data_IF_104268023399
#
_entry.id   IF_104268023399
#
_cell.length_a   1.000
_cell.length_b   1.000
_cell.length_c   1.000
_cell.angle_alpha   90.00
_cell.angle_beta   90.00
_cell.angle_gamma   90.00
#
_symmetry.space_group_name_H-M   'P 1'
#
loop_
_entity.id
_entity.type
_entity.pdbx_description
1 polymer ?
#
# COMPACT_ATOMS: atom_id res chain seq x y z
N UNK A 1 50.15 -44.76 3.88
CA UNK A 1 49.04 -44.64 5.12
C UNK A 1 49.01 -43.56 5.88
N UNK A 2 49.78 -42.67 5.67
CA UNK A 2 49.44 -40.92 6.43
C UNK A 2 48.28 -40.41 5.63
N UNK A 3 48.44 -40.41 4.38
CA UNK A 3 47.24 -39.39 3.61
C UNK A 3 45.87 -39.81 4.01
N UNK A 4 45.64 -40.91 4.08
CA UNK A 4 44.07 -41.62 4.32
C UNK A 4 43.71 -41.24 6.03
N UNK A 5 44.54 -41.41 6.84
CA UNK A 5 43.75 -41.06 7.97
C UNK A 5 43.93 -39.08 8.00
N UNK A 6 44.65 -38.66 7.13
CA UNK A 6 44.91 -36.80 7.26
C UNK A 6 42.80 -36.54 6.31
N UNK A 7 42.95 -37.31 5.68
CA UNK A 7 41.55 -37.24 4.46
C UNK A 7 40.45 -37.63 5.70
N UNK A 8 40.18 -38.82 6.23
CA UNK A 8 38.80 -39.10 7.55
C UNK A 8 39.03 -38.34 8.23
N UNK A 9 39.72 -37.85 8.70
CA UNK A 9 40.40 -36.57 9.96
C UNK A 9 39.49 -35.16 9.79
N UNK A 10 39.87 -35.25 8.47
CA UNK A 10 39.45 -33.52 7.82
C UNK A 10 38.04 -34.20 7.94
N UNK A 11 37.72 -34.77 6.96
CA UNK A 11 35.69 -35.59 6.82
C UNK A 11 35.44 -35.57 8.19
N UNK A 12 35.61 -35.80 9.25
CA UNK A 12 34.95 -35.82 10.33
C UNK A 12 35.01 -34.41 11.43
N UNK A 13 36.29 -33.53 11.21
CA UNK A 13 35.94 -32.37 11.09
C UNK A 13 35.30 -31.61 10.81
N UNK A 14 35.22 -31.54 9.65
CA UNK A 14 34.49 -30.79 8.71
C UNK A 14 32.78 -31.38 8.78
N UNK A 15 32.39 -32.19 9.43
CA UNK A 15 30.92 -32.87 9.45
C UNK A 15 30.56 -32.36 11.03
N UNK A 16 31.63 -32.26 11.83
CA UNK A 16 31.00 -31.66 13.68
C UNK A 16 31.51 -29.94 13.45
N UNK A 17 32.29 -29.47 12.58
CA UNK A 17 32.05 -27.94 12.13
C UNK A 17 30.85 -27.84 11.67
N UNK A 18 30.08 -28.38 10.80
CA UNK A 18 28.53 -28.11 9.82
C UNK A 18 28.09 -28.38 11.02
N UNK A 19 27.65 -29.02 11.94
CA UNK A 19 26.67 -29.37 12.95
C UNK A 19 26.58 -28.31 14.02
N UNK A 20 27.53 -27.81 14.23
CA UNK A 20 27.58 -26.68 15.24
C UNK A 20 27.27 -25.35 14.51
N UNK A 21 28.00 -25.24 13.11
CA UNK A 21 27.36 -23.80 12.33
C UNK A 21 25.70 -24.30 11.79
N UNK A 22 24.72 -25.05 11.88
CA UNK A 22 23.58 -25.51 11.78
C UNK A 22 23.03 -24.88 13.06
N UNK A 23 23.27 -25.75 14.36
CA UNK A 23 23.27 -25.31 15.83
C UNK A 23 23.23 -23.66 15.79
N UNK A 24 24.24 -22.94 15.46
CA UNK A 24 24.44 -21.39 16.11
C UNK A 24 23.62 -20.69 14.93
N UNK A 25 23.77 -21.25 13.61
CA UNK A 25 22.75 -20.64 12.78
C UNK A 25 21.08 -20.13 13.39
N UNK A 26 21.15 -21.41 13.88
CA UNK A 26 19.41 -21.52 14.24
C UNK A 26 19.21 -21.05 15.38
N UNK A 27 19.92 -21.19 17.01
CA UNK A 27 19.99 -20.44 18.09
C UNK A 27 20.12 -18.53 17.92
N UNK A 28 21.03 -18.13 16.71
CA UNK A 28 21.27 -16.63 16.58
C UNK A 28 22.56 -16.03 17.34
N UNK A 29 23.28 -17.35 17.30
CA UNK A 29 24.68 -16.80 17.72
C UNK A 29 25.52 -16.12 16.92
N UNK A 30 25.97 -15.32 16.86
CA UNK A 30 27.06 -14.80 15.29
C UNK A 30 28.41 -15.44 16.09
N UNK A 31 29.06 -15.78 17.86
CA UNK A 31 30.07 -15.90 17.94
C UNK A 31 30.27 -17.19 18.02
N UNK A 32 29.22 -18.34 17.66
CA UNK A 32 29.06 -19.62 17.67
C UNK A 32 29.12 -19.68 16.41
N UNK A 33 28.52 -18.73 15.20
CA UNK A 33 28.76 -18.97 13.53
C UNK A 33 30.33 -18.58 13.43
N UNK A 34 30.83 -17.66 13.57
CA UNK A 34 31.92 -17.37 13.75
C UNK A 34 33.19 -18.32 13.78
N UNK A 35 33.05 -18.54 15.06
CA UNK A 35 33.94 -20.04 15.17
C UNK A 35 34.00 -21.31 14.52
N UNK A 36 32.49 -21.32 14.42
CA UNK A 36 32.15 -23.04 13.55
C UNK A 36 32.85 -22.63 12.13
N UNK A 37 32.49 -21.03 11.34
CA UNK A 37 33.48 -21.01 9.76
C UNK A 37 34.60 -20.91 10.26
N UNK A 38 35.69 -20.41 11.19
CA UNK A 38 36.69 -20.42 11.44
C UNK A 38 37.34 -21.92 11.98
N UNK A 39 36.62 -22.66 12.28
CA UNK A 39 36.77 -24.20 12.17
C UNK A 39 36.84 -24.52 10.77
N UNK A 40 36.37 -24.15 9.59
CA UNK A 40 36.46 -24.59 8.29
C UNK A 40 34.61 -25.39 8.40
N UNK A 41 33.66 -24.93 8.45
CA UNK A 41 32.49 -25.45 8.39
C UNK A 41 31.98 -24.73 7.00
N UNK A 42 31.50 -25.72 6.26
CA UNK A 42 30.64 -25.29 5.09
C UNK A 42 29.94 -23.94 4.89
N UNK A 43 30.07 -23.35 4.28
CA UNK A 43 29.45 -21.86 4.69
C UNK A 43 27.90 -22.37 3.84
N UNK A 44 27.61 -23.03 2.87
CA UNK A 44 26.31 -23.60 2.06
C UNK A 44 25.97 -25.15 2.53
N UNK A 45 26.56 -24.92 3.56
CA UNK A 45 26.19 -26.48 4.36
C UNK A 45 24.60 -26.42 4.48
N UNK A 46 23.63 -27.44 4.37
CA UNK A 46 22.30 -28.00 4.06
C UNK A 46 21.89 -28.15 6.25
N UNK A 47 20.42 -27.63 5.89
CA UNK A 47 20.11 -27.99 7.27
C UNK A 47 19.24 -29.61 7.20
N UNK A 48 18.89 -30.21 8.04
CA UNK A 48 18.29 -31.01 7.81
C UNK A 48 17.07 -31.46 7.17
N UNK A 49 16.19 -30.65 8.01
CA UNK A 49 15.01 -30.80 8.31
C UNK A 49 14.13 -30.08 7.03
N UNK A 50 14.77 -29.12 6.46
CA UNK A 50 14.18 -28.67 4.78
C UNK A 50 15.28 -28.93 3.66
N UNK A 51 16.47 -29.50 3.68
CA UNK A 51 17.35 -29.16 2.73
C UNK A 51 17.85 -27.91 2.18
N UNK A 52 17.46 -26.59 3.34
CA UNK A 52 17.56 -25.52 3.00
C UNK A 52 19.42 -24.85 3.48
N UNK A 53 19.98 -24.17 2.91
CA UNK A 53 21.67 -23.26 3.35
C UNK A 53 20.92 -22.92 4.18
N UNK A 54 22.29 -22.74 5.24
CA UNK A 54 22.36 -22.25 6.37
C UNK A 54 22.06 -20.35 5.85
N UNK A 55 22.35 -19.89 4.92
CA UNK A 55 22.46 -19.09 4.80
C UNK A 55 20.84 -18.34 4.38
N UNK A 56 20.12 -19.32 3.62
CA UNK A 56 18.27 -19.11 3.88
C UNK A 56 17.61 -18.71 4.92
N UNK A 57 18.42 -20.07 6.09
CA UNK A 57 17.92 -20.16 7.39
C UNK A 57 17.75 -18.72 7.97
N UNK A 58 19.48 -18.35 8.13
CA UNK A 58 19.18 -16.55 8.40
C UNK A 58 18.70 -15.74 7.88
N UNK A 59 18.41 -15.54 6.24
CA UNK A 59 17.27 -15.22 6.02
C UNK A 59 15.93 -15.00 6.16
N UNK A 60 15.46 -16.39 6.48
CA UNK A 60 13.45 -16.36 6.61
C UNK A 60 14.09 -15.71 8.42
N UNK A 61 14.63 -15.49 9.07
CA UNK A 61 15.20 -15.58 10.54
C UNK A 61 15.39 -13.60 10.45
N UNK A 62 15.53 -13.04 9.20
CA UNK A 62 15.85 -11.59 9.62
C UNK A 62 17.54 -11.18 10.17
N UNK A 63 17.92 -12.34 10.37
CA UNK A 63 19.40 -12.50 11.35
C UNK A 63 21.07 -11.78 10.43
N UNK A 64 20.76 -10.17 9.70
CA UNK A 64 21.56 -9.92 9.13
C UNK A 64 22.96 -10.30 8.83
N UNK A 65 23.75 -10.03 11.02
CA UNK A 65 24.53 -10.38 11.04
C UNK A 65 25.61 -11.56 10.88
N UNK A 66 25.05 -12.85 11.02
CA UNK A 66 24.72 -13.77 10.41
C UNK A 66 24.86 -14.08 9.34
N UNK A 67 23.95 -13.40 8.53
CA UNK A 67 23.90 -13.54 6.58
C UNK A 67 25.19 -13.16 6.44
N UNK A 68 25.50 -12.26 6.64
CA UNK A 68 26.88 -11.04 6.55
C UNK A 68 27.94 -12.32 6.71
N UNK A 69 28.49 -12.60 7.96
CA UNK A 69 29.52 -13.65 8.46
C UNK A 69 29.63 -14.93 7.15
N UNK A 70 28.33 -15.29 6.91
CA UNK A 70 27.86 -16.21 6.08
C UNK A 70 28.30 -15.87 4.66
N UNK A 71 28.11 -14.83 4.41
CA UNK A 71 28.65 -14.28 2.59
C UNK A 71 29.86 -13.93 3.03
N UNK A 72 30.31 -13.39 3.66
CA UNK A 72 31.80 -13.15 3.88
C UNK A 72 32.80 -14.07 4.10
N UNK A 73 32.10 -15.48 4.58
CA UNK A 73 33.20 -16.73 4.63
C UNK A 73 32.51 -17.29 2.79
N UNK A 74 31.83 -16.48 2.06
CA UNK A 74 31.94 -17.42 0.56
C UNK A 74 30.67 -18.09 0.50
N UNK A 75 29.58 -18.02 1.80
CA UNK A 75 28.61 -18.65 0.96
C UNK A 75 27.70 -18.14 -0.39
N UNK A 76 26.97 -19.04 -0.96
CA UNK A 76 26.43 -18.65 -2.28
C UNK A 76 25.45 -18.22 -1.88
N UNK A 77 25.25 -16.90 -2.74
CA UNK A 77 23.88 -15.64 -2.47
C UNK A 77 22.61 -16.94 -3.40
N UNK A 78 22.49 -17.96 -3.89
CA UNK A 78 21.90 -18.58 -5.04
C UNK A 78 21.42 -20.09 -4.81
N UNK A 79 22.36 -20.61 -3.60
CA UNK A 79 22.23 -21.89 -3.25
C UNK A 79 20.95 -22.18 -2.96
N UNK A 80 19.80 -23.01 -3.70
CA UNK A 80 18.65 -23.21 -3.14
C UNK A 80 19.08 -24.46 -2.62
N UNK A 81 18.04 -24.53 -1.24
CA UNK A 81 17.90 -25.91 -1.00
C UNK A 81 16.40 -26.79 -1.35
N UNK A 82 15.45 -27.54 -1.06
CA UNK A 82 14.90 -28.69 -1.48
C UNK A 82 13.67 -28.17 -1.90
N UNK A 83 12.94 -26.92 -1.34
CA UNK A 83 12.25 -25.97 -1.61
C UNK A 83 12.56 -25.08 -3.09
N UNK A 84 13.47 -24.72 -3.46
CA UNK A 84 14.14 -23.79 -4.43
C UNK A 84 13.99 -22.36 -3.78
N UNK A 85 13.41 -21.94 -2.25
CA UNK A 85 13.72 -20.56 -2.08
C UNK A 85 14.84 -20.07 -1.86
N UNK A 86 15.28 -18.92 -2.63
CA UNK A 86 16.61 -18.15 -2.88
C UNK A 86 17.02 -17.29 -1.25
N UNK A 87 18.24 -17.38 -0.65
CA UNK A 87 18.55 -16.67 0.16
C UNK A 87 17.42 -15.05 0.02
N UNK A 88 17.56 -14.43 -1.41
CA UNK A 88 16.81 -13.55 -1.22
C UNK A 88 14.94 -13.17 -1.28
N UNK A 89 14.64 -14.16 -2.04
CA UNK A 89 13.21 -14.70 -1.57
C UNK A 89 13.00 -15.25 -0.44
N UNK A 90 13.72 -15.92 0.91
CA UNK A 90 13.36 -16.33 2.27
C UNK A 90 13.45 -14.57 2.90
N UNK A 91 14.45 -13.77 2.64
CA UNK A 91 14.42 -12.37 2.76
C UNK A 91 13.13 -11.89 3.03
N UNK A 92 12.55 -11.43 1.40
CA UNK A 92 11.93 -10.71 1.40
C UNK A 92 10.29 -11.55 2.14
N UNK A 93 10.28 -12.48 1.81
CA UNK A 93 9.25 -13.58 2.68
C UNK A 93 9.29 -12.98 3.95
N UNK A 94 10.41 -12.69 4.32
CA UNK A 94 10.29 -12.31 5.67
C UNK A 94 10.27 -10.99 6.05
N UNK A 95 10.29 -10.15 5.23
CA UNK A 95 10.29 -8.42 5.50
C UNK A 95 11.44 -8.52 6.15
N UNK A 96 12.44 -8.63 5.71
CA UNK A 96 13.78 -8.41 6.39
C UNK A 96 14.61 -7.39 5.65
N UNK A 97 14.51 -5.83 5.67
CA UNK A 97 15.10 -5.09 4.99
C UNK A 97 16.91 -5.02 4.67
N UNK A 98 17.16 -5.54 6.13
CA UNK A 98 19.25 -5.14 6.25
C UNK A 98 19.23 -6.67 5.77
N UNK A 99 18.66 -7.66 5.35
CA UNK A 99 19.04 -9.16 4.74
C UNK A 99 19.09 -8.83 3.11
N UNK A 100 18.22 -8.34 2.67
CA UNK A 100 16.96 -7.60 1.39
C UNK A 100 18.77 -6.98 0.98
N UNK A 101 19.05 -5.93 1.69
CA UNK A 101 20.05 -4.76 1.13
C UNK A 101 21.58 -5.49 1.10
N UNK A 102 21.96 -6.45 1.97
CA UNK A 102 23.13 -7.05 2.01
C UNK A 102 22.91 -8.26 0.73
N UNK A 103 22.09 -8.79 0.17
CA UNK A 103 21.71 -9.85 -0.75
C UNK A 103 22.05 -9.09 -1.85
N UNK A 104 21.51 -7.67 -1.68
CA UNK A 104 21.61 -6.94 -3.18
C UNK A 104 22.63 -6.43 -3.43
N UNK A 105 23.61 -6.13 -2.30
CA UNK A 105 25.14 -5.45 -2.82
C UNK A 105 25.52 -6.50 -3.19
N UNK A 106 25.23 -8.16 -2.93
CA UNK A 106 26.06 -9.12 -3.35
C UNK A 106 25.84 -9.79 -4.82
N UNK A 107 24.76 -8.74 -5.05
CA UNK A 107 24.38 -9.17 -6.80
C UNK A 107 23.24 -10.21 -7.18
N UNK A 108 22.66 -10.67 -5.66
CA UNK A 108 21.34 -11.65 -5.73
C UNK A 108 20.28 -11.10 -6.53
N UNK A 109 20.05 -10.09 -6.85
CA UNK A 109 18.74 -9.45 -8.28
C UNK A 109 18.93 -10.13 -9.26
N UNK A 110 20.02 -10.00 -9.95
CA UNK A 110 20.11 -10.76 -11.33
C UNK A 110 20.35 -11.85 -11.41
N UNK A 111 19.72 -12.65 -10.26
CA UNK A 111 20.11 -13.93 -10.59
C UNK A 111 18.45 -14.31 -10.01
N UNK A 112 17.17 -13.99 -10.04
CA UNK A 112 15.77 -14.04 -9.51
C UNK A 112 14.98 -13.45 -9.99
N UNK A 113 14.75 -13.75 -10.61
CA UNK A 113 13.60 -13.10 -11.79
C UNK A 113 11.97 -13.40 -10.99
N UNK A 114 11.59 -12.18 -11.03
CA UNK A 114 10.10 -12.46 -10.01
C UNK A 114 9.63 -12.22 -8.37
N UNK A 115 11.22 -11.64 -8.27
CA UNK A 115 11.27 -11.60 -7.02
C UNK A 115 10.28 -10.08 -6.24
N UNK A 116 10.02 -9.57 -7.35
CA UNK A 116 9.69 -7.85 -7.04
C UNK A 116 7.68 -8.17 -7.09
N UNK A 117 7.87 -9.67 -7.86
CA UNK A 117 5.97 -9.42 -7.84
C UNK A 117 5.81 -10.69 -6.23
N UNK A 118 6.79 -11.00 -6.01
CA UNK A 118 6.38 -11.67 -4.75
C UNK A 118 6.57 -10.80 -3.58
N UNK A 119 7.21 -9.91 -3.79
CA UNK A 119 7.18 -8.90 -2.28
C UNK A 119 5.87 -7.26 -2.48
N UNK A 120 5.27 -7.52 -4.03
CA UNK A 120 4.05 -6.83 -3.80
C UNK A 120 2.95 -7.81 -3.49
N UNK A 121 2.81 -8.95 -3.56
CA UNK A 121 1.47 -10.40 -2.77
C UNK A 121 1.93 -9.82 -1.47
N UNK A 122 2.64 -9.88 -0.87
CA UNK A 122 3.20 -9.88 0.53
C UNK A 122 1.77 -9.09 1.97
N UNK A 123 2.19 -7.63 1.19
CA UNK A 123 1.12 -6.65 2.30
C UNK A 123 -0.06 -6.49 1.59
N UNK A 124 -1.14 -7.10 2.49
CA UNK A 124 -2.32 -7.54 2.27
C UNK A 124 -3.29 -6.70 3.62
N UNK A 125 -4.03 -5.45 3.23
CA UNK A 125 -4.54 -4.54 4.46
C UNK A 125 -3.66 -3.66 4.72
N UNK A 126 -2.36 -3.99 5.93
CA UNK A 126 -1.78 -2.92 6.20
C UNK A 126 -0.51 -3.75 6.33
N UNK A 127 0.59 -2.95 5.41
CA UNK A 127 1.88 -3.22 5.24
C UNK A 127 2.73 -3.27 6.21
N UNK A 128 3.70 -4.00 7.34
CA UNK A 128 4.79 -3.66 7.86
C UNK A 128 5.84 -2.68 7.38
N UNK A 129 5.94 -2.11 8.20
CA UNK A 129 7.14 -1.09 7.40
C UNK A 129 8.20 -1.74 6.80
N UNK A 130 8.63 -2.71 7.50
CA UNK A 130 9.72 -3.80 6.56
C UNK A 130 9.55 -4.26 5.32
N UNK A 131 8.18 -4.65 5.33
CA UNK A 131 7.72 -5.02 3.96
C UNK A 131 7.54 -3.81 2.81
N UNK A 132 7.48 -2.56 3.56
CA UNK A 132 7.14 -1.52 2.20
C UNK A 132 8.90 -1.34 2.02
N UNK A 133 9.77 -0.87 3.02
CA UNK A 133 11.33 -1.01 3.06
C UNK A 133 12.16 -1.92 1.72
N UNK A 134 11.36 -3.73 2.17
CA UNK A 134 12.20 -4.29 1.08
C UNK A 134 11.70 -3.88 -0.40
N UNK A 135 10.18 -3.64 -0.62
CA UNK A 135 10.20 -3.12 -2.00
C UNK A 135 10.83 -2.50 -2.32
N UNK A 136 10.58 -1.29 -1.75
CA UNK A 136 11.95 -0.22 -1.93
C UNK A 136 12.99 0.01 -2.22
N UNK A 137 13.45 -1.02 -1.76
CA UNK A 137 14.85 -1.34 -1.96
C UNK A 137 15.00 -2.27 -3.39
N UNK A 138 14.52 -3.54 -3.50
CA UNK A 138 14.12 -3.96 -4.61
C UNK A 138 14.47 -3.02 -6.04
N UNK A 139 13.33 -2.21 -5.85
CA UNK A 139 12.91 -1.13 -6.97
C UNK A 139 14.28 0.10 -7.39
N UNK A 140 14.65 0.12 -6.16
CA UNK A 140 15.73 0.72 -6.01
C UNK A 140 17.25 0.59 -6.83
N UNK A 141 17.13 -0.80 -6.67
CA UNK A 141 18.32 -1.47 -7.37
C UNK A 141 18.10 -2.48 -8.36
N UNK A 142 17.23 -1.72 -9.26
CA UNK A 142 16.31 -2.19 -10.29
C UNK A 142 15.88 -3.41 -10.50
N UNK A 143 14.53 -3.83 -9.61
CA UNK A 143 14.06 -4.77 -10.02
C UNK A 143 12.93 -4.92 -10.74
N UNK A 144 13.05 -5.43 -12.19
CA UNK A 144 12.46 -5.16 -13.36
C UNK A 144 10.72 -5.59 -12.83
N UNK A 145 10.13 -4.95 -12.90
CA UNK A 145 8.38 -5.08 -13.40
C UNK A 145 7.93 -6.00 -14.39
N UNK A 146 7.38 -7.13 -14.30
CA UNK A 146 7.60 -8.26 -15.37
C UNK A 146 6.32 -7.52 -16.33
N UNK A 147 6.57 -7.93 -17.94
CA UNK A 147 5.54 -7.93 -18.83
C UNK A 147 3.98 -7.57 -18.42
N UNK A 148 3.11 -6.89 -19.05
CA UNK A 148 1.10 -7.31 -18.70
C UNK A 148 0.65 -7.82 -17.76
N UNK A 149 0.35 -8.79 -17.46
CA UNK A 149 -0.10 -9.39 -16.11
C UNK A 149 0.93 -9.52 -14.92
N UNK A 150 2.16 -9.66 -14.78
CA UNK A 150 3.20 -9.61 -14.36
C UNK A 150 3.58 -8.25 -13.77
N UNK A 151 3.13 -7.11 -14.56
CA UNK A 151 3.83 -5.82 -14.27
C UNK A 151 3.43 -5.38 -12.88
N UNK A 152 4.29 -5.48 -11.84
CA UNK A 152 4.28 -5.42 -10.34
C UNK A 152 2.46 -4.35 -9.96
N UNK A 153 2.64 -2.99 -11.14
CA UNK A 153 1.08 -2.10 -10.32
C UNK A 153 0.04 -3.25 -10.84
N UNK A 154 -0.08 -4.03 -12.21
CA UNK A 154 -1.14 -4.75 -12.22
C UNK A 154 -1.39 -5.66 -11.50
N UNK A 155 -0.63 -6.17 -11.15
CA UNK A 155 -0.31 -7.75 -9.79
C UNK A 155 -1.18 -6.54 -8.70
N UNK A 156 -0.15 -5.67 -8.11
CA UNK A 156 -0.71 -5.19 -6.87
C UNK A 156 -2.73 -4.47 -7.21
N UNK A 157 -3.07 -3.91 -7.90
CA UNK A 157 -4.04 -3.66 -8.04
C UNK A 157 -5.10 -4.98 -8.31
N UNK A 158 -4.54 -5.92 -9.17
CA UNK A 158 -5.79 -7.57 -9.33
C UNK A 158 -5.82 -8.19 -8.04
N UNK A 159 -4.47 -8.02 -7.33
CA UNK A 159 -4.46 -8.73 -5.70
C UNK A 159 -5.18 -7.72 -4.68
N UNK A 160 -5.87 -6.15 -4.61
CA UNK A 160 -6.26 -5.28 -3.95
C UNK A 160 -4.82 -4.93 -3.11
N UNK A 161 -3.90 -5.46 -3.18
CA UNK A 161 -2.75 -4.64 -2.21
C UNK A 161 -3.24 -3.60 -1.61
N UNK A 162 -2.72 -2.98 -0.88
CA UNK A 162 -2.77 -1.85 0.24
C UNK A 162 -2.14 -0.45 -0.32
N UNK A 163 -2.75 0.09 -0.32
CA UNK A 163 -2.76 1.70 -1.15
C UNK A 163 -1.27 2.00 -0.66
N UNK A 164 -0.78 1.70 0.40
CA UNK A 164 0.88 1.85 0.53
C UNK A 164 1.84 1.27 -0.70
N UNK A 165 1.26 0.41 -0.76
CA UNK A 165 2.33 -0.63 -1.87
C UNK A 165 2.26 0.00 -3.48
N UNK A 166 0.75 0.58 -3.88
CA UNK A 166 0.67 0.92 -4.69
C UNK A 166 1.57 2.59 -5.12
N UNK A 167 1.59 3.48 -3.75
CA UNK A 167 2.54 4.60 -3.73
C UNK A 167 3.65 4.00 -3.52
N UNK A 168 4.27 2.91 -3.18
CA UNK A 168 5.89 2.59 -3.53
C UNK A 168 6.07 2.24 -5.11
N UNK A 169 5.18 1.56 -5.28
CA UNK A 169 5.54 0.96 -7.24
C UNK A 169 5.36 2.54 -8.02
N UNK A 170 4.25 3.40 -7.56
CA UNK A 170 4.61 4.76 -8.49
C UNK A 170 5.24 5.90 -8.12
N UNK A 171 5.35 5.93 -7.20
CA UNK A 171 6.86 6.76 -6.82
C UNK A 171 8.05 5.77 -7.23
N UNK A 172 8.31 4.85 -7.36
CA UNK A 172 9.58 4.20 -8.34
C UNK A 172 9.94 4.60 -9.89
N UNK A 173 8.48 4.89 -10.32
CA UNK A 173 8.60 5.21 -11.50
C UNK A 173 7.31 4.02 -12.36
N UNK A 174 6.66 3.33 -11.74
CA UNK A 174 5.19 2.60 -12.13
C UNK A 174 4.46 3.43 -12.81
N UNK A 175 4.61 3.45 -14.40
CA UNK A 175 3.31 4.08 -14.98
C UNK A 175 1.93 3.56 -14.30
N UNK A 176 1.21 4.96 -13.97
CA UNK A 176 -0.02 4.92 -13.25
C UNK A 176 -1.32 4.72 -14.71
N UNK A 177 -0.62 4.60 -15.72
CA UNK A 177 -1.92 4.41 -16.93
C UNK A 177 -1.69 2.65 -17.42
N UNK A 178 -0.57 2.35 -16.82
CA UNK A 178 -0.37 0.80 -17.24
C UNK A 178 -1.72 -0.05 -17.28
N UNK A 179 -1.61 -0.93 -19.02
CA UNK A 179 -2.46 -1.74 -19.40
C UNK A 179 -2.01 -3.04 -18.73
N UNK A 180 -3.10 -4.18 -19.06
CA UNK A 180 -3.00 -5.39 -19.06
C UNK A 180 -2.78 -5.92 -20.35
N UNK A 181 -2.48 -6.85 -20.89
CA UNK A 181 -2.59 -7.75 -22.20
C UNK A 181 -3.30 -6.96 -23.05
N UNK A 182 -4.82 -7.32 -22.28
CA UNK A 182 -6.43 -7.41 -23.26
C UNK A 182 -6.64 -5.71 -23.26
N UNK A 183 -5.72 -4.67 -23.21
CA UNK A 183 -5.83 -3.57 -23.07
C UNK A 183 -6.88 -2.94 -21.72
N UNK A 184 -6.89 -3.42 -21.15
CA UNK A 184 -7.66 -2.77 -19.70
C UNK A 184 -6.84 -2.00 -18.81
N UNK A 185 -6.43 -0.83 -18.69
CA UNK A 185 -5.96 0.11 -17.70
C UNK A 185 -6.05 -0.01 -16.05
N UNK A 186 -5.08 0.06 -15.57
CA UNK A 186 -5.37 -0.46 -14.02
C UNK A 186 -6.09 0.37 -13.39
N UNK A 187 -6.78 1.29 -13.85
CA UNK A 187 -7.80 2.21 -13.09
C UNK A 187 -9.33 1.87 -13.19
N UNK A 188 -9.35 1.17 -14.41
CA UNK A 188 -10.73 0.14 -14.33
C UNK A 188 -10.62 -0.60 -13.90
N UNK A 189 -9.47 -1.72 -13.36
CA UNK A 189 -9.28 -2.60 -12.95
C UNK A 189 -9.74 -2.66 -11.70
N UNK A 190 -9.43 -1.25 -10.62
CA UNK A 190 -9.71 -0.94 -9.55
C UNK A 190 -10.72 -0.55 -9.67
N UNK A 191 -11.78 0.19 -10.13
CA UNK A 191 -13.42 0.67 -10.55
C UNK A 191 -13.85 -1.02 -10.65
N UNK A 192 -13.62 -1.94 -11.01
CA UNK A 192 -14.37 -2.69 -11.54
C UNK A 192 -14.49 -3.47 -9.88
N UNK A 193 -13.46 -3.80 -9.26
CA UNK A 193 -13.58 -4.50 -7.94
C UNK A 193 -14.26 -3.60 -6.75
N UNK A 194 -14.14 -2.18 -7.17
CA UNK A 194 -14.70 -1.15 -5.88
C UNK A 194 -13.97 -1.00 -5.30
N UNK A 195 -12.02 -0.71 -5.25
CA UNK A 195 -11.67 -0.50 -4.74
C UNK A 195 -10.61 1.03 -4.79
N UNK A 196 -11.84 1.73 -4.16
CA UNK A 196 -11.66 3.28 -3.92
C UNK A 196 -10.77 3.43 -3.36
N UNK A 197 -9.76 2.92 -2.50
CA UNK A 197 -8.47 3.09 -1.86
C UNK A 197 -7.49 3.23 -2.86
N UNK A 198 -7.25 2.24 -3.96
CA UNK A 198 -6.55 2.17 -4.92
C UNK A 198 -6.91 3.71 -6.19
N UNK A 199 -8.04 3.31 -6.36
CA UNK A 199 -8.29 4.44 -7.18
C UNK A 199 -8.05 5.86 -6.60
N UNK A 200 -7.92 5.93 -5.63
CA UNK A 200 -7.66 7.79 -4.57
C UNK A 200 -5.57 7.61 -4.96
N UNK A 201 -5.04 6.07 -5.17
CA UNK A 201 -3.95 6.53 -5.48
C UNK A 201 -3.21 6.92 -6.46
N UNK A 202 -4.02 6.09 -7.59
CA UNK A 202 -3.53 5.77 -8.88
C UNK A 202 -4.24 7.47 -9.44
N UNK A 203 -5.23 8.17 -9.01
CA UNK A 203 -5.68 9.65 -9.31
C UNK A 203 -4.77 10.41 -9.16
N UNK A 204 -4.38 10.39 -7.57
CA UNK A 204 -3.16 10.85 -7.13
C UNK A 204 -1.39 10.75 -7.45
N UNK A 205 -1.56 9.74 -7.97
CA UNK A 205 0.07 9.55 -9.22
C UNK A 205 -0.66 9.81 -10.20
N UNK A 206 -1.90 10.38 -10.85
CA UNK A 206 -2.01 11.61 -12.21
C UNK A 206 -2.83 10.32 -13.23
N UNK A 207 -2.82 9.15 -12.90
CA UNK A 207 -4.03 8.72 -14.00
C UNK A 207 -5.13 9.16 -14.69
N UNK A 208 -4.68 8.79 -15.99
CA UNK A 208 -6.09 9.30 -16.75
C UNK A 208 -7.30 8.54 -16.50
N UNK A 209 -8.34 9.44 -15.98
CA UNK A 209 -9.35 9.09 -15.06
C UNK A 209 -10.44 8.92 -16.19
N UNK A 210 -10.21 9.24 -17.75
CA UNK A 210 -11.14 8.67 -18.83
C UNK A 210 -10.20 7.46 -19.12
N UNK A 211 -9.43 6.73 -19.05
CA UNK A 211 -8.71 6.12 -19.54
C UNK A 211 -9.67 5.02 -19.51
N UNK A 212 -10.27 3.91 -21.18
CA UNK A 212 -11.35 3.22 -21.10
C UNK A 212 -10.68 1.94 -21.75
N UNK A 213 -11.51 0.96 -21.20
CA UNK A 213 -11.13 -0.14 -21.61
C UNK A 213 -11.30 -0.74 -23.27
N UNK A 214 -10.76 -1.89 -23.62
CA UNK A 214 -11.65 -2.29 -25.32
C UNK A 214 -12.33 -2.42 -25.52
N UNK A 215 -13.45 -2.21 -24.78
CA UNK A 215 -14.93 -1.99 -25.09
C UNK A 215 -15.49 -0.18 -25.21
N UNK A 216 -14.33 0.71 -24.59
CA UNK A 216 -14.23 1.62 -24.56
C UNK A 216 -15.21 2.30 -23.24
N UNK A 217 -15.38 1.51 -22.15
CA UNK A 217 -15.67 1.71 -21.21
C UNK A 217 -14.98 2.50 -20.32
N UNK A 218 -15.20 3.55 -19.35
CA UNK A 218 -14.44 4.09 -18.66
C UNK A 218 -14.71 3.58 -16.98
N UNK A 219 -13.57 4.12 -16.30
CA UNK A 219 -13.74 3.75 -14.81
C UNK A 219 -14.65 4.03 -14.05
N UNK A 220 -15.15 4.96 -15.17
CA UNK A 220 -16.89 5.46 -13.75
C UNK A 220 -17.71 4.67 -14.40
N UNK A 221 -18.33 4.33 -15.40
CA UNK A 221 -19.03 3.18 -16.34
C UNK A 221 -19.33 2.41 -15.47
N UNK A 222 -18.20 1.34 -14.98
CA UNK A 222 -17.67 -0.02 -14.39
C UNK A 222 -18.24 0.74 -12.91
N UNK A 223 -17.33 1.20 -11.95
CA UNK A 223 -17.93 1.52 -10.90
C UNK A 223 -19.41 1.70 -10.43
N UNK A 224 -20.14 2.31 -11.72
CA UNK A 224 -21.70 2.43 -11.22
C UNK A 224 -22.25 1.47 -11.98
N UNK A 225 -21.89 0.35 -12.37
CA UNK A 225 -22.41 -0.63 -13.74
C UNK A 225 -22.88 -1.80 -12.16
N UNK A 226 -21.86 -1.25 -11.05
CA UNK A 226 -21.21 -2.81 -10.11
C UNK A 226 -21.93 -1.95 -8.55
N UNK A 227 -22.92 -0.80 -8.42
CA UNK A 227 -22.95 -0.41 -7.46
C UNK A 227 -21.43 0.56 -6.34
N UNK A 228 -20.82 0.59 -6.84
CA UNK A 228 -19.24 0.87 -6.38
C UNK A 228 -19.43 2.02 -5.59
N UNK A 229 -20.53 3.06 -4.65
CA UNK A 229 -20.21 3.92 -4.78
C UNK A 229 -19.54 4.90 -4.14
N UNK A 230 -18.26 4.04 -3.41
CA UNK A 230 -16.90 5.00 -2.98
C UNK A 230 -16.04 4.63 -4.16
N UNK A 231 -16.69 4.16 -5.19
CA UNK A 231 -15.16 4.27 -6.13
C UNK A 231 -15.46 5.29 -7.50
N UNK A 232 -17.25 5.60 -7.49
CA UNK A 232 -17.81 6.15 -8.14
C UNK A 232 -17.39 7.73 -7.41
N UNK A 233 -17.67 7.52 -6.29
CA UNK A 233 -17.13 8.32 -5.57
C UNK A 233 -15.95 9.53 -6.00
N UNK A 234 -14.88 8.45 -5.67
CA UNK A 234 -13.09 8.95 -6.16
C UNK A 234 -13.13 9.44 -7.42
N UNK A 235 -13.41 8.83 -8.54
CA UNK A 235 -13.76 9.16 -9.42
C UNK A 235 -14.48 10.37 -10.32
N UNK A 236 -15.53 10.90 -9.56
CA UNK A 236 -16.66 11.97 -9.66
C UNK A 236 -15.41 12.91 -9.42
N UNK A 237 -15.00 12.78 -8.08
CA UNK A 237 -13.75 13.72 -7.13
C UNK A 237 -12.55 14.26 -8.20
N UNK A 238 -11.97 13.27 -8.87
CA UNK A 238 -11.64 13.20 -9.95
C UNK A 238 -11.94 14.00 -11.09
N UNK A 239 -12.92 14.43 -11.42
CA UNK A 239 -13.36 15.16 -12.53
C UNK A 239 -13.66 14.15 -13.93
N UNK A 240 -13.97 12.59 -13.20
CA UNK A 240 -14.61 11.87 -14.15
C UNK A 240 -15.93 12.47 -14.77
N UNK A 241 -15.85 12.32 -16.43
CA UNK A 241 -16.73 12.67 -17.15
C UNK A 241 -18.29 11.66 -16.89
N UNK A 242 -19.58 12.11 -16.38
CA UNK A 242 -20.50 11.44 -16.32
C UNK A 242 -20.95 11.00 -17.69
N UNK A 243 -21.14 12.01 -18.94
CA UNK A 243 -21.34 12.29 -19.86
C UNK A 243 -20.67 11.09 -20.97
N UNK A 244 -19.51 10.66 -20.72
CA UNK A 244 -18.57 10.00 -21.69
C UNK A 244 -19.63 8.70 -22.11
N UNK A 245 -19.10 8.46 -23.52
CA UNK A 245 -20.49 7.73 -23.83
C UNK A 245 -19.21 6.78 -24.74
N UNK A 246 -19.57 5.62 -24.39
CA UNK A 246 -18.80 4.04 -24.95
C UNK A 246 -19.52 4.24 -26.45
N UNK A 247 -18.61 3.22 -27.19
CA UNK A 247 -19.42 2.60 -28.65
C UNK A 247 -20.63 1.67 -28.44
N UNK A 248 -21.44 0.98 -27.43
CA UNK A 248 -22.06 0.46 -27.21
C UNK A 248 -23.83 1.95 -26.87
N UNK A 249 -23.28 3.21 -26.78
CA UNK A 249 -24.04 4.01 -26.64
C UNK A 249 -24.25 4.16 -24.74
N UNK A 250 -23.17 3.29 -24.17
CA UNK A 250 -23.29 3.07 -22.85
C UNK A 250 -22.90 4.66 -21.96
N UNK A 251 -23.95 4.91 -21.14
CA UNK A 251 -23.02 6.22 -20.24
C UNK A 251 -23.31 5.47 -18.78
N UNK A 252 -22.52 6.55 -17.85
CA UNK A 252 -22.46 5.85 -16.48
C UNK A 252 -24.05 6.62 -15.54
N UNK A 253 -24.55 7.96 -16.45
CA UNK A 253 -25.77 8.03 -16.03
C UNK A 253 -26.81 6.97 -16.48
N UNK A 254 -27.07 6.89 -17.42
CA UNK A 254 -27.62 5.57 -18.35
C UNK A 254 -28.04 4.05 -17.35
N UNK A 255 -26.92 3.62 -17.00
CA UNK A 255 -26.62 2.66 -16.12
C UNK A 255 -26.93 2.59 -14.71
N UNK A 256 -26.93 4.12 -14.26
CA UNK A 256 -27.31 4.61 -13.10
C UNK A 256 -29.20 4.51 -13.09
N UNK A 257 -29.41 4.78 -13.98
CA UNK A 257 -30.90 4.99 -14.54
C UNK A 257 -31.42 3.44 -14.77
N UNK A 258 -30.90 2.46 -15.74
CA UNK A 258 -31.17 1.36 -16.02
C UNK A 258 -31.62 0.12 -14.77
N UNK A 259 -30.13 0.55 -13.31
CA UNK A 259 -30.43 -0.22 -12.34
C UNK A 259 -30.98 0.24 -10.87
N UNK A 260 -31.42 1.90 -11.34
CA UNK A 260 -32.38 2.01 -10.14
C UNK A 260 -31.44 2.82 -9.35
N UNK A 261 -30.23 3.18 -9.07
CA UNK A 261 -29.16 3.63 -8.44
C UNK A 261 -29.24 4.89 -8.10
N UNK A 262 -30.29 5.29 -7.34
CA UNK A 262 -30.65 6.71 -7.27
C UNK A 262 -29.55 7.60 -6.44
N UNK A 263 -28.64 7.17 -5.67
CA UNK A 263 -27.34 7.86 -4.69
C UNK A 263 -26.53 8.36 -5.85
N UNK A 264 -25.80 7.28 -6.86
CA UNK A 264 -25.03 8.11 -8.12
C UNK A 264 -25.62 8.43 -9.03
N UNK A 265 -27.57 8.72 -9.27
CA UNK A 265 -27.64 9.28 -9.78
C UNK A 265 -27.55 10.68 -9.79
N UNK A 266 -27.90 11.11 -8.54
CA UNK A 266 -27.70 12.14 -7.81
C UNK A 266 -26.47 12.65 -8.06
N UNK A 267 -25.18 11.64 -7.89
CA UNK A 267 -23.36 12.33 -7.77
C UNK A 267 -23.43 12.91 -9.39
N UNK A 268 -24.20 12.01 -10.22
CA UNK A 268 -23.78 12.39 -11.38
C UNK A 268 -24.74 13.79 -11.98
N UNK A 269 -25.35 14.35 -10.99
CA UNK A 269 -26.11 15.79 -11.45
C UNK A 269 -27.43 15.29 -12.13
N UNK A 270 -28.09 13.89 -12.04
CA UNK A 270 -29.41 14.17 -12.35
C UNK A 270 -30.39 15.17 -11.40
N UNK A 271 -31.03 15.59 -11.53
CA UNK A 271 -32.42 16.14 -10.73
C UNK A 271 -33.49 14.78 -10.62
N UNK A 272 -33.34 14.60 -8.95
CA UNK A 272 -34.01 13.70 -8.55
C UNK A 272 -34.98 14.45 -7.75
N UNK A 273 -35.66 14.54 -8.72
CA UNK A 273 -37.53 15.20 -7.63
C UNK A 273 -38.04 14.86 -6.58
N UNK A 274 -37.96 14.93 -5.25
CA UNK A 274 -38.74 14.36 -4.33
C UNK A 274 -37.66 14.00 -2.98
N UNK A 275 -36.94 14.43 -2.66
CA UNK A 275 -36.86 14.27 -1.01
C UNK A 275 -36.77 15.86 -0.44
N UNK A 276 -37.56 15.79 0.62
CA UNK A 276 -37.87 16.62 1.29
C UNK A 276 -36.89 16.92 2.21
N UNK A 277 -36.26 18.07 2.44
CA UNK A 277 -35.23 18.71 3.29
C UNK A 277 -35.47 17.90 4.58
N UNK A 278 -34.38 16.89 4.82
CA UNK A 278 -34.37 16.28 6.57
C UNK A 278 -34.04 17.65 7.18
N UNK A 279 -34.54 18.02 8.21
CA UNK A 279 -33.89 18.93 9.37
C UNK A 279 -32.88 18.33 9.66
N UNK A 280 -31.31 18.73 9.98
CA UNK A 280 -30.49 17.27 10.36
C UNK A 280 -30.31 17.95 11.95
N UNK A 281 -30.23 17.25 12.80
CA UNK A 281 -29.90 17.51 13.94
C UNK A 281 -28.23 16.82 14.06
N UNK A 282 -27.02 17.82 13.90
CA UNK A 282 -25.66 17.12 13.75
C UNK A 282 -25.15 17.20 12.39
N UNK A 283 -24.27 17.39 12.15
CA UNK A 283 -23.10 18.32 11.10
C UNK A 283 -23.30 17.88 9.47
N UNK A 284 -22.93 19.11 9.08
CA UNK A 284 -23.49 18.73 7.89
C UNK A 284 -22.08 19.56 6.76
N UNK A 285 -21.55 18.38 6.05
CA UNK A 285 -20.52 18.40 4.91
C UNK A 285 -21.28 19.31 3.68
N UNK A 286 -21.54 20.16 3.42
CA UNK A 286 -21.67 20.48 1.65
C UNK A 286 -20.86 20.48 0.83
N UNK A 287 -20.66 19.84 -0.58
CA UNK A 287 -19.69 19.92 -1.38
C UNK A 287 -20.50 20.96 -2.32
N UNK A 288 -20.21 21.83 -2.92
CA UNK A 288 -20.51 22.95 -4.14
C UNK A 288 -20.06 22.69 -5.16
N UNK A 289 -20.38 22.87 -5.98
CA UNK A 289 -20.03 22.31 -7.55
C UNK A 289 -18.96 23.48 -8.07
N UNK A 290 -18.45 24.49 -7.42
CA UNK A 290 -17.52 25.39 -7.80
C UNK A 290 -16.14 25.96 -6.42
N UNK A 291 -16.47 24.48 -5.46
CA UNK A 291 -15.08 24.99 -4.34
C UNK A 291 -15.94 24.10 -3.67
N UNK A 292 -14.82 23.37 -2.92
CA UNK A 292 -15.06 22.30 -1.31
C UNK A 292 -15.33 23.09 -0.45
N UNK A 293 -16.05 22.92 -0.02
CA UNK A 293 -16.55 23.63 1.29
C UNK A 293 -16.92 22.73 2.25
N UNK A 294 -16.60 22.78 3.85
CA UNK A 294 -16.83 21.99 4.97
C UNK A 294 -17.46 22.80 5.76
N UNK A 295 -18.45 22.49 6.28
CA UNK A 295 -19.64 23.13 7.15
C UNK A 295 -19.46 22.12 8.31
N UNK A 296 -19.53 23.03 9.58
CA UNK A 296 -19.96 22.25 10.78
C UNK A 296 -19.51 22.99 12.14
N UNK A 297 -19.25 22.30 13.25
CA UNK A 297 -19.60 23.28 14.64
C UNK A 297 -18.11 23.74 14.64
N UNK A 298 -17.29 25.06 15.51
CA UNK A 298 -15.93 24.74 15.84
C UNK A 298 -15.54 23.58 16.33
N UNK A 299 -16.25 22.36 17.39
CA UNK A 299 -15.74 21.58 17.78
C UNK A 299 -15.72 20.16 16.82
N UNK A 300 -16.57 20.15 15.57
CA UNK A 300 -15.85 19.47 14.10
C UNK A 300 -14.96 19.64 13.84
N UNK A 301 -14.73 20.67 13.95
CA UNK A 301 -13.12 21.35 12.98
C UNK A 301 -12.01 20.99 13.87
N UNK A 302 -12.32 21.43 15.47
CA UNK A 302 -11.47 21.27 15.91
C UNK A 302 -10.46 19.59 15.94
N UNK A 303 -11.75 18.49 16.04
CA UNK A 303 -12.15 17.10 15.79
C UNK A 303 -11.09 17.05 14.65
N UNK A 304 -11.80 17.55 13.39
CA UNK A 304 -10.58 16.83 12.16
C UNK A 304 -9.13 17.84 12.25
N UNK A 305 -9.21 18.63 12.44
CA UNK A 305 -7.28 19.23 12.53
C UNK A 305 -6.88 18.60 14.09
N UNK A 306 -7.26 17.95 15.19
CA UNK A 306 -7.08 16.89 15.87
C UNK A 306 -6.58 15.59 15.57
N UNK A 307 -7.36 14.69 14.64
CA UNK A 307 -7.38 13.53 13.93
C UNK A 307 -6.08 13.89 12.56
N UNK A 308 -6.14 14.93 12.24
CA UNK A 308 -4.98 15.29 10.72
C UNK A 308 -3.98 15.47 11.44
N UNK A 309 -3.50 15.81 12.89
CA UNK A 309 -2.13 16.58 13.40
C UNK A 309 -1.76 15.16 14.64
N UNK A 310 -2.87 14.16 15.15
CA UNK A 310 -2.31 12.99 15.54
C UNK A 310 -1.98 11.73 14.83
N UNK A 311 -2.73 11.88 13.70
CA UNK A 311 -1.84 10.66 12.77
C UNK A 311 -0.41 11.28 12.41
N UNK A 312 -0.55 12.69 11.55
CA UNK A 312 1.09 12.49 11.56
C UNK A 312 2.14 12.58 12.64
N UNK A 313 1.61 12.82 13.91
CA UNK A 313 2.58 12.53 15.15
C UNK A 313 2.79 11.03 15.11
N UNK A 314 1.98 10.06 14.50
CA UNK A 314 2.21 9.24 15.11
C UNK A 314 2.80 8.30 13.97
N UNK A 315 2.54 8.89 12.95
CA UNK A 315 3.28 8.31 11.49
C UNK A 315 4.08 8.97 11.02
N UNK A 316 4.63 10.20 11.58
CA UNK A 316 5.86 11.20 10.93
C UNK A 316 5.46 11.48 9.41
N UNK A 317 6.68 12.34 8.79
CA UNK A 317 6.46 12.81 7.58
C UNK A 317 6.69 12.25 6.38
N UNK A 318 7.39 11.15 6.54
CA UNK A 318 7.75 10.30 5.13
C UNK A 318 7.05 9.25 5.42
N UNK A 319 5.98 8.92 6.62
CA UNK A 319 5.66 7.07 6.80
C UNK A 319 4.24 8.13 6.27
N UNK A 320 3.57 9.29 6.54
CA UNK A 320 2.52 9.85 6.16
C UNK A 320 2.51 10.06 4.72
N UNK A 321 3.41 10.66 3.87
CA UNK A 321 3.44 11.38 2.61
C UNK A 321 3.52 9.75 1.95
N UNK A 322 4.26 8.18 2.32
CA UNK A 322 4.23 7.26 1.43
C UNK A 322 3.01 6.78 1.94
N UNK A 323 1.90 6.90 2.92
CA UNK A 323 1.20 6.01 3.04
C UNK A 323 -0.55 7.40 2.86
N UNK A 324 -0.41 8.53 2.11
CA UNK A 324 -1.60 8.95 1.61
C UNK A 324 -1.24 9.75 0.50
N UNK A 325 -0.25 9.61 -0.15
CA UNK A 325 0.55 10.68 -1.07
C UNK A 325 0.03 12.14 -1.08
N UNK A 326 -0.09 12.50 0.49
CA UNK A 326 -0.32 13.74 0.22
C UNK A 326 0.92 14.69 1.47
N UNK A 327 0.93 16.05 0.94
CA UNK A 327 2.06 16.64 1.98
C UNK A 327 1.90 16.58 3.49
N UNK A 328 2.82 16.45 4.08
CA UNK A 328 2.38 16.60 5.48
C UNK A 328 2.76 17.69 5.74
N UNK A 329 3.28 19.31 4.85
CA UNK A 329 3.41 20.52 5.63
C UNK A 329 1.93 20.72 5.15
N UNK A 330 1.45 20.85 3.86
CA UNK A 330 0.44 20.94 3.54
C UNK A 330 -1.13 20.46 4.19
N UNK A 331 -1.23 19.32 4.89
CA UNK A 331 -1.53 18.55 5.90
C UNK A 331 -1.63 19.11 7.49
N UNK A 332 -0.75 19.83 7.46
CA UNK A 332 -0.65 20.82 8.99
C UNK A 332 -0.89 22.04 9.28
N UNK A 333 -0.65 22.83 7.52
CA UNK A 333 -1.08 24.03 7.65
C UNK A 333 -2.82 23.59 7.45
N UNK A 334 -3.34 22.82 6.77
CA UNK A 334 -4.64 22.69 6.73
C UNK A 334 -5.75 22.27 7.90
N UNK A 335 -4.55 21.67 9.40
CA UNK A 335 -5.02 21.49 10.33
C UNK A 335 -5.16 22.89 11.02
N UNK A 336 -4.31 23.71 10.94
CA UNK A 336 -4.08 24.96 11.48
C UNK A 336 -5.42 25.39 11.27
N UNK A 337 -6.30 25.58 9.87
CA UNK A 337 -6.66 26.64 9.04
C UNK A 337 -8.46 25.76 9.52
N UNK A 338 -8.29 24.45 9.59
CA UNK A 338 -9.65 23.76 10.31
C UNK A 338 -10.23 24.99 11.76
N UNK A 339 -9.25 25.07 12.50
CA UNK A 339 -9.43 26.26 13.78
C UNK A 339 -9.97 27.69 13.48
N UNK A 340 -9.00 28.13 12.12
CA UNK A 340 -8.73 29.05 12.51
C UNK A 340 -9.59 30.23 11.66
N UNK A 341 -9.70 29.69 10.44
CA UNK A 341 -10.42 29.80 9.13
C UNK A 341 -12.30 29.91 9.16
N UNK A 342 -12.34 28.95 10.12
CA UNK A 342 -14.10 29.05 10.25
C UNK A 342 -14.72 30.12 10.36
N UNK A 343 -15.45 30.41 9.49
CA UNK A 343 -16.87 31.38 9.30
C UNK A 343 -17.95 31.16 9.39
N UNK A 344 -18.74 31.89 10.51
CA UNK A 344 -20.26 31.45 10.72
C UNK A 344 -20.59 31.72 9.44
N UNK A 345 -21.56 31.15 9.23
CA UNK A 345 -22.96 31.07 8.09
C UNK A 345 -23.64 32.09 8.10
N UNK A 346 -23.79 33.28 6.89
CA UNK A 346 -24.82 34.24 6.77
C UNK A 346 -25.94 33.57 7.71
N UNK A 347 -26.73 32.76 7.30
CA UNK A 347 -27.76 31.90 7.52
C UNK A 347 -27.77 30.80 8.42
N UNK A 348 -27.55 30.67 9.15
CA UNK A 348 -27.55 29.02 10.72
C UNK A 348 -26.48 29.15 12.17
N UNK A 349 -27.00 28.70 12.51
CA UNK A 349 -26.01 28.20 13.55
C UNK A 349 -24.58 27.70 13.20
N UNK A 350 -24.16 27.31 11.96
CA UNK A 350 -22.95 26.22 11.78
C UNK A 350 -21.85 27.23 11.02
N UNK A 351 -20.48 26.59 11.15
CA UNK A 351 -19.54 27.50 10.20
C UNK A 351 -19.17 27.29 9.10
N UNK A 352 -18.37 27.21 8.36
CA UNK A 352 -18.06 26.66 6.94
C UNK A 352 -16.42 27.08 7.30
N UNK A 353 -15.58 26.10 6.23
CA UNK A 353 -13.94 26.40 6.11
C UNK A 353 -14.07 26.34 4.65
N UNK A 354 -13.59 27.25 3.47
CA UNK A 354 -12.97 27.11 2.31
C UNK A 354 -11.53 25.74 2.24
N UNK A 355 -11.97 24.95 1.69
CA UNK A 355 -11.41 24.16 1.43
C UNK A 355 -10.44 23.65 -0.24
N UNK A 356 -9.85 22.89 -0.54
CA UNK A 356 -8.97 22.50 -1.61
C UNK A 356 -9.64 21.10 -2.20
N UNK A 357 -9.92 20.35 -3.07
CA UNK A 357 -10.01 18.91 -3.02
C UNK A 357 -8.98 17.97 -2.47
N UNK A 358 -7.61 18.74 -2.13
CA UNK A 358 -6.07 17.95 -1.82
C UNK A 358 -6.29 18.25 -0.05
N UNK A 359 -6.97 19.14 0.40
CA UNK A 359 -7.61 19.68 1.75
C UNK A 359 -8.69 18.45 2.17
N UNK A 360 -9.62 18.42 1.32
CA UNK A 360 -10.48 17.49 1.63
C UNK A 360 -10.15 16.28 2.00
N UNK A 361 -9.21 15.67 0.46
CA UNK A 361 -8.72 14.49 0.92
C UNK A 361 -7.40 14.37 2.08
N UNK A 362 -7.19 15.25 2.41
CA UNK A 362 -6.25 15.10 3.88
C UNK A 362 -7.02 15.05 4.88
N UNK A 363 -8.22 15.21 5.16
CA UNK A 363 -8.74 14.99 6.31
C UNK A 363 -9.84 13.85 5.91
N UNK A 364 -9.84 12.92 5.00
CA UNK A 364 -10.32 11.45 4.53
C UNK A 364 -9.73 10.85 4.93
N UNK A 365 -7.88 10.78 4.21
CA UNK A 365 -6.54 10.20 4.57
C UNK A 365 -6.44 9.85 5.99
N UNK A 366 -6.48 11.15 6.49
CA UNK A 366 -6.21 11.16 8.22
C UNK A 366 -7.45 10.28 8.85
N UNK A 367 -8.71 10.17 8.63
CA UNK A 367 -9.88 9.69 9.46
C UNK A 367 -9.72 7.99 8.74
N UNK A 368 -9.35 7.44 7.48
CA UNK A 368 -8.75 6.46 7.26
C UNK A 368 -7.87 6.40 8.01
N UNK A 369 -6.86 6.93 8.06
CA UNK A 369 -5.38 6.04 8.81
C UNK A 369 -5.77 5.97 10.11
N UNK A 370 -6.42 6.84 10.93
CA UNK A 370 -6.77 6.53 12.12
C UNK A 370 -7.90 5.54 12.71
N UNK A 371 -8.78 5.46 11.42
CA UNK A 371 -10.00 4.04 11.70
C UNK A 371 -9.22 2.74 11.56
N UNK A 372 -8.47 2.55 10.10
CA UNK A 372 -7.91 1.61 10.03
C UNK A 372 -6.22 1.31 9.39
N UNK A 373 -5.88 2.38 10.02
CA UNK A 373 -4.02 2.35 9.89
C UNK A 373 -3.30 2.06 11.50
N UNK A 374 -2.31 2.09 11.51
CA UNK A 374 -1.37 1.90 12.48
C UNK A 374 -1.63 2.70 13.96
N UNK A 375 -2.11 3.85 13.61
CA UNK A 375 -2.27 4.97 14.60
C UNK A 375 -3.01 4.11 15.76
N UNK A 376 -2.58 4.59 16.96
CA UNK A 376 -3.17 3.81 18.14
C UNK A 376 -3.72 5.13 18.66
N UNK A 377 -3.55 6.22 18.79
CA UNK A 377 -3.68 7.45 19.65
C UNK A 377 -5.27 7.89 18.69
N UNK A 378 -6.50 8.25 19.78
CA UNK A 378 -7.92 8.92 19.10
C UNK A 378 -7.87 10.19 20.14
N UNK A 379 -8.52 11.43 19.91
CA UNK A 379 -8.72 12.30 20.02
C UNK A 379 -9.08 12.07 21.46
N UNK A 380 -8.87 12.78 22.54
CA UNK A 380 -9.17 13.42 23.12
C UNK A 380 -11.05 12.59 24.19
N UNK A 381 -11.36 11.74 24.51
CA UNK A 381 -12.76 11.30 24.61
C UNK A 381 -13.77 10.54 23.85
N UNK A 382 -12.93 10.07 22.71
CA UNK A 382 -13.30 9.47 21.35
C UNK A 382 -12.96 8.11 21.54
N UNK A 383 -13.55 7.58 20.33
CA UNK A 383 -13.10 5.66 20.30
C UNK A 383 -13.18 5.81 18.76
N UNK A 384 -12.43 4.61 18.29
CA UNK A 384 -12.99 4.34 16.82
C UNK A 384 -13.94 4.10 15.98
N UNK A 385 -14.59 3.46 16.80
CA UNK A 385 -15.59 3.78 16.16
C UNK A 385 -16.58 5.28 15.74
N UNK A 386 -16.41 6.19 16.32
CA UNK A 386 -16.97 7.67 16.14
C UNK A 386 -16.30 7.99 15.07
N UNK A 387 -14.43 7.90 14.50
CA UNK A 387 -14.03 8.14 13.90
C UNK A 387 -14.67 7.43 12.73
N UNK A 388 -15.02 6.14 12.12
CA UNK A 388 -15.78 5.23 11.81
C UNK A 388 -16.98 6.02 11.07
N UNK A 389 -17.63 6.03 11.92
CA UNK A 389 -19.00 7.00 11.75
C UNK A 389 -18.92 7.60 11.08
N UNK A 390 -17.74 8.80 11.34
CA UNK A 390 -17.47 10.15 10.54
C UNK A 390 -16.84 10.14 9.55
N UNK A 391 -16.27 9.29 9.23
CA UNK A 391 -15.81 8.72 7.79
C UNK A 391 -16.69 8.09 6.93
N UNK A 392 -17.56 7.28 7.42
CA UNK A 392 -18.85 6.90 6.61
C UNK A 392 -19.66 7.74 6.45
N UNK A 393 -19.94 9.04 7.31
CA UNK A 393 -20.66 10.31 7.08
C UNK A 393 -20.14 11.22 6.45
N UNK A 394 -18.76 11.57 5.87
CA UNK A 394 -18.22 11.67 4.70
C UNK A 394 -18.32 11.14 3.85
N UNK A 395 -18.03 10.40 3.53
CA UNK A 395 -18.39 9.40 2.59
C UNK A 395 -19.63 9.37 2.06
N UNK A 396 -20.98 9.12 2.84
CA UNK A 396 -22.25 9.56 2.46
C UNK A 396 -22.06 10.92 1.73
N UNK A 397 -21.83 12.03 2.79
CA UNK A 397 -21.60 13.68 1.71
C UNK A 397 -21.17 13.16 0.65
N UNK A 398 -19.76 12.69 0.16
CA UNK A 398 -19.21 12.68 -0.85
C UNK A 398 -19.83 11.73 -2.28
N UNK A 399 -21.17 11.04 -1.50
CA UNK A 399 -21.96 10.02 -2.13
C UNK A 399 -23.19 10.42 -2.02
N UNK A 400 -23.58 11.67 -1.76
CA UNK A 400 -25.15 12.23 -1.93
C UNK A 400 -25.47 13.77 -1.80
#
# INVERSE_FOLDING_TARGET
MTEKAGSERAGREGGDADRRLIAAVADGDDAAVEGALAGGADPDVLVTRWRRSVLVAAASAGRADIARRLLDAGASVTRVGGFGASPLRAAVTASAPAVVRLLLERGALTTEPGVLAQAVGRPTHRPAPGGLEVLAHLLAEGAESGPDEEAALVVAVTASAAPAVLRVLLAHGADPDRRRSDGTPVIVLAARRGDHAALDVLVGAGADVEAADAMGRTALMHAVERDHKKAAGVLLLAGADPGAVSPDGTTASRLARGWGLQNIRFRLGEDVVGREVAVIERTTLRLRPTGVRIDGDPAMFGFLADVVAIVLGDLGDAEWATRTGLSAADARAFAVRLRTDAVAAEQGSWFEVGASMTELATVRSALVEMAYGTTRTTPVGTTRVDVEDLLRELELRLAG
#
